data_IF_201044881599
#
_entry.id   IF_201044881599
#
_cell.length_a   1.000
_cell.length_b   1.000
_cell.length_c   1.000
_cell.angle_alpha   90.00
_cell.angle_beta   90.00
_cell.angle_gamma   90.00
#
_symmetry.space_group_name_H-M   'P 1'
#
loop_
_entity.id
_entity.type
_entity.pdbx_description
1 polymer ?
#
# COMPACT_ATOMS: atom_id res chain seq x y z
N UNK A 1 23.67 -2.93 2.06
CA UNK A 1 22.36 -2.41 2.30
C UNK A 1 22.17 -3.29 3.87
N UNK A 2 22.18 -4.20 4.37
CA UNK A 2 21.92 -4.71 5.22
C UNK A 2 22.63 -4.50 6.42
N UNK A 3 23.90 -4.11 6.41
CA UNK A 3 24.61 -3.45 7.33
C UNK A 3 23.97 -2.01 7.57
N UNK A 4 23.46 -1.64 7.21
CA UNK A 4 22.75 -0.16 7.36
C UNK A 4 21.53 -0.41 8.10
N UNK A 5 20.36 -1.02 7.74
CA UNK A 5 19.53 -1.38 7.90
C UNK A 5 19.56 -2.32 9.31
N UNK A 6 20.56 -2.66 9.94
CA UNK A 6 21.18 -3.20 11.24
C UNK A 6 21.43 -2.23 11.87
N UNK A 7 21.85 -1.26 11.58
CA UNK A 7 22.50 -0.30 12.37
C UNK A 7 21.07 0.63 12.87
N UNK A 8 20.42 0.92 11.51
CA UNK A 8 18.95 1.68 11.69
C UNK A 8 17.92 1.45 12.68
N UNK A 9 17.81 -0.14 12.33
CA UNK A 9 16.38 -0.60 13.40
C UNK A 9 17.25 -0.71 14.78
N UNK A 10 18.54 -1.28 14.61
CA UNK A 10 18.95 -0.88 16.00
C UNK A 10 19.20 -0.09 16.90
N UNK A 11 19.24 1.01 16.51
CA UNK A 11 19.30 2.22 16.57
C UNK A 11 17.75 3.04 17.33
N UNK A 12 17.25 3.00 16.34
CA UNK A 12 16.12 3.17 16.39
C UNK A 12 14.79 2.23 15.94
N UNK A 13 14.55 1.42 17.19
CA UNK A 13 13.58 -0.32 17.22
C UNK A 13 12.33 0.53 17.13
N UNK A 14 11.97 2.03 17.15
CA UNK A 14 10.38 2.57 17.44
C UNK A 14 10.03 2.82 16.22
N UNK A 15 10.98 3.16 14.70
CA UNK A 15 10.88 3.47 13.66
C UNK A 15 10.24 2.32 12.99
N UNK A 16 9.16 2.81 12.11
CA UNK A 16 8.43 1.67 10.60
C UNK A 16 9.22 2.13 9.82
N UNK A 17 9.71 1.16 9.59
CA UNK A 17 10.53 1.04 7.89
C UNK A 17 9.56 0.55 6.77
N UNK A 18 9.17 1.01 5.93
CA UNK A 18 8.53 0.18 4.47
C UNK A 18 9.51 0.31 3.73
N UNK A 19 10.34 -0.68 2.79
CA UNK A 19 11.11 -0.89 1.85
C UNK A 19 10.29 -0.82 0.38
N UNK A 20 10.97 -0.20 -0.16
CA UNK A 20 10.53 -0.03 -1.50
C UNK A 20 12.26 0.02 -2.81
N UNK A 21 11.82 -0.31 -3.98
CA UNK A 21 12.91 0.06 -5.39
C UNK A 21 11.86 -0.17 -6.31
N UNK A 22 11.46 0.64 -7.00
CA UNK A 22 10.28 1.41 -7.69
C UNK A 22 9.16 0.53 -7.95
N UNK A 23 8.48 0.60 -6.42
CA UNK A 23 7.82 -0.51 -6.44
C UNK A 23 7.96 -1.54 -5.54
N UNK A 24 7.85 -3.24 -5.90
CA UNK A 24 8.21 -4.50 -5.66
C UNK A 24 9.50 -4.87 -6.36
N UNK A 25 10.58 -3.99 -7.25
CA UNK A 25 11.67 -4.67 -6.88
C UNK A 25 12.35 -5.34 -6.32
N UNK A 26 12.37 -5.18 -5.17
CA UNK A 26 12.98 -5.94 -4.13
C UNK A 26 12.31 -6.15 -2.87
N UNK A 27 10.64 -6.87 -3.85
CA UNK A 27 9.71 -7.35 -2.55
C UNK A 27 10.21 -8.66 -2.17
N UNK A 28 11.18 -9.04 -1.48
CA UNK A 28 11.96 -10.58 -1.18
C UNK A 28 11.95 -10.44 1.07
N UNK A 29 12.44 -11.47 1.16
CA UNK A 29 12.26 -11.90 3.15
C UNK A 29 13.39 -11.05 3.69
N UNK A 30 14.69 -10.74 2.78
CA UNK A 30 15.49 -10.30 3.07
C UNK A 30 15.52 -9.31 3.71
N UNK A 31 14.35 -8.22 3.10
CA UNK A 31 13.96 -7.00 3.43
C UNK A 31 12.89 -7.10 4.04
N UNK A 32 12.12 -8.16 4.37
CA UNK A 32 11.26 -8.26 5.05
C UNK A 32 11.79 -8.53 6.52
N UNK A 33 13.13 -9.07 7.11
CA UNK A 33 13.74 -9.12 8.04
C UNK A 33 14.15 -7.44 8.39
N UNK A 34 14.10 -6.32 7.88
CA UNK A 34 14.45 -5.39 8.86
C UNK A 34 13.59 -4.79 8.58
N UNK A 35 12.43 -4.63 7.29
CA UNK A 35 11.36 -3.85 7.31
C UNK A 35 9.85 -4.49 6.96
N UNK A 36 9.35 -4.46 7.85
CA UNK A 36 7.86 -5.46 8.03
C UNK A 36 7.16 -5.12 6.91
N UNK A 37 7.11 -4.20 6.44
CA UNK A 37 6.48 -4.24 4.92
C UNK A 37 6.69 -3.54 3.54
N UNK A 38 6.59 -3.56 2.36
CA UNK A 38 6.90 -3.06 2.09
C UNK A 38 6.46 -2.11 0.47
N UNK A 39 6.38 -1.24 -0.23
CA UNK A 39 5.62 -0.56 -1.39
C UNK A 39 5.77 -1.44 -2.92
N UNK A 40 4.58 -3.08 -2.86
CA UNK A 40 4.24 -3.47 -3.58
C UNK A 40 4.71 -3.44 -4.92
N UNK A 41 4.33 -1.96 -5.44
CA UNK A 41 4.03 -1.66 -6.99
C UNK A 41 3.73 -0.52 -6.87
N UNK A 42 4.79 0.62 -8.14
CA UNK A 42 4.43 2.01 -8.69
C UNK A 42 3.25 2.01 -9.21
N UNK A 43 2.90 0.86 -9.83
CA UNK A 43 1.22 0.71 -10.45
C UNK A 43 0.12 0.37 -9.45
N UNK A 44 -0.90 1.81 -8.78
CA UNK A 44 -1.49 1.97 -8.01
C UNK A 44 -3.11 1.71 -8.77
N UNK A 45 -3.47 1.32 -9.87
CA UNK A 45 -4.35 0.59 -10.73
C UNK A 45 -4.89 -0.53 -9.98
N UNK A 46 -6.30 0.16 -9.24
CA UNK A 46 -6.96 -1.07 -8.47
C UNK A 46 -7.20 -2.10 -9.03
N UNK A 47 -7.06 -2.61 -10.50
CA UNK A 47 -7.39 -3.67 -11.62
C UNK A 47 -6.05 -4.42 -11.70
N UNK A 48 -4.89 -3.56 -12.08
CA UNK A 48 -3.51 -4.26 -11.93
C UNK A 48 -3.18 -4.48 -10.69
N UNK A 49 -3.50 -3.90 -9.60
CA UNK A 49 -3.23 -4.41 -8.59
C UNK A 49 -3.60 -5.52 -7.49
N UNK A 50 -5.01 -5.79 -8.56
CA UNK A 50 -5.77 -6.71 -7.82
C UNK A 50 -5.24 -8.35 -8.35
N UNK A 51 -4.52 -8.19 -9.84
CA UNK A 51 -3.47 -9.34 -10.01
C UNK A 51 -1.96 -9.37 -9.55
N UNK A 52 -1.55 -8.32 -9.03
CA UNK A 52 -0.39 -7.72 -8.63
C UNK A 52 -0.25 -8.76 -6.85
N UNK A 53 -1.23 -7.98 -6.24
CA UNK A 53 -1.18 -8.86 -4.96
C UNK A 53 -1.80 -9.94 -4.49
N UNK A 54 -2.80 -10.64 -5.90
CA UNK A 54 -3.17 -12.02 -5.75
C UNK A 54 -1.97 -13.06 -5.91
N UNK A 55 -1.01 -12.61 -7.05
CA UNK A 55 0.18 -13.34 -7.01
C UNK A 55 1.67 -13.53 -6.17
N UNK A 56 1.02 -12.03 -5.47
CA UNK A 56 2.04 -11.68 -4.20
C UNK A 56 1.91 -12.57 -2.89
N UNK A 57 0.74 -12.81 -2.80
CA UNK A 57 0.00 -13.29 -1.57
C UNK A 57 0.20 -15.04 -1.68
N UNK A 58 0.42 -16.02 -2.66
CA UNK A 58 1.37 -16.59 -2.43
C UNK A 58 2.86 -17.03 -1.84
N UNK A 59 3.71 -16.31 -1.80
CA UNK A 59 4.97 -15.82 -0.93
C UNK A 59 4.57 -15.16 0.30
N UNK A 60 3.82 -14.05 -0.04
CA UNK A 60 4.06 -13.16 1.48
C UNK A 60 2.66 -13.00 1.35
N UNK A 61 2.72 -12.76 3.23
CA UNK A 61 1.41 -12.09 3.32
C UNK A 61 0.86 -10.64 3.56
N UNK A 62 -0.47 -10.73 3.37
CA UNK A 62 -1.02 -9.38 3.52
C UNK A 62 -0.13 -7.72 3.69
N UNK A 63 -0.49 -8.35 5.25
CA UNK A 63 0.33 -7.22 5.95
C UNK A 63 2.25 -6.95 5.57
N UNK A 64 2.51 -7.49 4.58
CA UNK A 64 3.61 -6.83 4.30
C UNK A 64 3.82 -5.93 2.74
N UNK A 65 2.74 -5.94 2.27
CA UNK A 65 1.89 -5.37 1.33
C UNK A 65 1.28 -3.89 1.36
N UNK A 66 2.27 -2.54 0.94
CA UNK A 66 2.02 -1.61 1.16
C UNK A 66 0.87 -1.11 -0.38
N UNK A 67 -0.54 -0.81 -0.16
CA UNK A 67 -1.31 -0.55 -1.15
C UNK A 67 -2.07 0.73 -0.70
N UNK A 68 -1.63 1.85 -1.76
CA UNK A 68 -2.42 3.09 -1.73
C UNK A 68 -3.79 3.35 -2.41
N UNK A 69 -4.90 4.10 -1.82
CA UNK A 69 -5.83 4.38 -3.33
C UNK A 69 -4.99 5.92 -3.50
N UNK A 70 -4.76 5.75 -5.23
CA UNK A 70 -4.35 6.92 -5.84
C UNK A 70 -5.12 7.50 -6.70
N UNK A 71 -4.97 8.87 -7.17
CA UNK A 71 -5.83 9.48 -8.85
C UNK A 71 -6.38 8.62 -9.40
N UNK A 72 -7.33 9.19 -10.32
CA UNK A 72 -7.83 8.47 -11.25
C UNK A 72 -8.26 10.16 -12.80
N UNK A 73 -7.62 9.44 -13.10
CA UNK A 73 -7.33 8.58 -14.43
C UNK A 73 -6.09 8.11 -13.48
N UNK A 74 -5.79 6.90 -13.61
CA UNK A 74 -4.47 6.29 -12.78
C UNK A 74 -2.90 6.71 -13.83
N UNK A 75 -2.26 7.41 -13.22
CA UNK A 75 -1.11 7.84 -13.85
C UNK A 75 -0.25 7.15 -14.20
N UNK A 76 0.05 5.60 -14.34
CA UNK A 76 1.07 4.80 -14.54
C UNK A 76 0.36 3.94 -16.12
N UNK A 77 -1.24 3.93 -16.25
CA UNK A 77 -1.94 3.42 -16.81
C UNK A 77 -3.37 3.78 -17.61
N UNK A 78 -3.49 5.40 -17.03
CA UNK A 78 -4.77 5.94 -17.40
C UNK A 78 -6.10 5.61 -17.12
N UNK A 79 -6.07 4.32 -16.67
CA UNK A 79 -7.72 4.14 -16.03
C UNK A 79 -8.39 4.31 -15.05
N UNK A 80 -9.66 4.89 -15.46
CA UNK A 80 -10.58 5.59 -14.34
C UNK A 80 -11.21 4.13 -13.71
N UNK A 81 -10.90 4.17 -12.31
CA UNK A 81 -11.95 2.96 -11.81
C UNK A 81 -12.78 4.62 -10.46
N UNK A 82 -13.98 3.53 -9.95
CA UNK A 82 -14.90 3.83 -8.94
C UNK A 82 -13.70 4.29 -7.52
N UNK A 83 -14.02 4.74 -7.03
CA UNK A 83 -13.36 4.91 -5.54
C UNK A 83 -13.37 4.10 -4.85
N UNK A 84 -14.79 3.84 -4.93
CA UNK A 84 -14.91 2.13 -3.96
C UNK A 84 -14.08 0.87 -4.68
N UNK A 85 -14.08 0.85 -5.40
CA UNK A 85 -13.12 -0.67 -6.37
C UNK A 85 -11.62 -0.29 -5.60
N UNK A 86 -11.06 1.03 -6.30
CA UNK A 86 -9.69 1.50 -5.23
C UNK A 86 -9.46 0.67 -3.53
N UNK A 87 -10.57 1.75 -2.86
CA UNK A 87 -10.35 1.22 -1.37
C UNK A 87 -10.69 -0.43 -1.32
N UNK A 88 -11.45 -0.90 -2.04
CA UNK A 88 -11.57 -2.35 -1.59
C UNK A 88 -10.35 -2.88 -1.97
N UNK A 89 -9.93 -2.99 -3.23
CA UNK A 89 -8.87 -3.63 -3.41
C UNK A 89 -7.41 -3.16 -2.71
N UNK A 90 -7.32 -2.25 -2.25
CA UNK A 90 -6.53 -1.51 -1.32
C UNK A 90 -6.54 -1.72 0.40
N UNK A 91 -7.76 -2.59 0.61
CA UNK A 91 -7.98 -2.87 2.01
C UNK A 91 -7.36 -4.24 2.18
N UNK A 92 -7.16 -5.32 1.22
CA UNK A 92 -6.10 -6.20 0.85
C UNK A 92 -4.59 -5.80 1.66
N UNK A 93 -4.06 -5.48 2.02
CA UNK A 93 -2.67 -4.24 2.30
C UNK A 93 -2.75 -3.84 3.36
N UNK A 94 -1.57 -2.98 3.58
CA UNK A 94 -1.60 -1.58 4.47
C UNK A 94 -2.32 -0.51 3.75
N UNK A 95 -3.09 0.16 3.97
CA UNK A 95 -3.98 1.12 3.57
C UNK A 95 -3.62 2.44 3.92
N UNK A 96 -2.91 3.03 2.69
CA UNK A 96 -2.81 4.34 2.64
C UNK A 96 -3.48 5.05 1.50
N UNK A 97 -3.79 6.64 1.50
CA UNK A 97 -4.02 6.98 0.01
C UNK A 97 -2.80 8.35 -0.24
N UNK A 98 -2.70 7.99 -2.04
CA UNK A 98 -1.84 8.66 -2.69
C UNK A 98 -2.37 9.60 -3.51
N UNK A 99 -3.30 10.55 -2.91
CA UNK A 99 -3.79 11.61 -3.78
C UNK A 99 -3.76 12.97 -3.34
N UNK A 100 -4.01 14.22 -4.39
CA UNK A 100 -4.38 15.35 -3.71
C UNK A 100 -5.89 15.48 -2.96
N UNK A 101 -5.81 15.41 -1.56
CA UNK A 101 -6.97 15.35 -0.34
C UNK A 101 -7.18 17.03 -1.03
N UNK A 102 -7.16 17.61 -0.96
CA UNK A 102 -7.29 19.19 -1.50
C UNK A 102 -8.19 19.64 -3.11
N UNK A 103 -7.77 18.09 -3.93
CA UNK A 103 -8.13 18.87 -4.87
C UNK A 103 -9.57 17.52 -5.05
N UNK A 104 -9.85 16.95 -4.00
CA UNK A 104 -11.06 15.68 -3.73
C UNK A 104 -12.20 16.66 -3.10
N UNK A 105 -13.81 16.15 -3.93
CA UNK A 105 -15.06 16.64 -3.65
C UNK A 105 -15.63 16.37 -2.27
N UNK A 106 -16.37 17.24 -1.43
CA UNK A 106 -17.19 16.66 -0.42
C UNK A 106 -17.39 15.50 -0.35
N UNK A 107 -17.68 14.89 -1.80
CA UNK A 107 -18.52 13.22 -1.32
C UNK A 107 -17.59 12.43 -1.52
N UNK A 108 -16.30 12.49 -1.99
CA UNK A 108 -14.86 11.95 -2.29
C UNK A 108 -14.27 11.93 -0.55
N UNK A 109 -14.48 12.93 -0.12
CA UNK A 109 -13.94 12.72 1.27
C UNK A 109 -14.19 12.13 2.47
N UNK A 110 -16.28 12.17 2.08
CA UNK A 110 -16.83 11.71 2.90
C UNK A 110 -16.78 9.88 2.91
N UNK A 111 -16.38 9.48 1.47
CA UNK A 111 -16.51 8.00 1.04
C UNK A 111 -14.88 7.58 1.61
N UNK A 112 -13.52 8.08 1.26
CA UNK A 112 -12.56 8.27 2.00
C UNK A 112 -13.04 8.17 3.59
N UNK A 113 -13.34 8.47 4.46
CA UNK A 113 -13.78 8.66 5.64
C UNK A 113 -14.11 7.54 6.46
N UNK A 114 -15.26 7.09 4.85
CA UNK A 114 -15.80 5.45 5.64
C UNK A 114 -15.25 4.50 5.08
N UNK A 115 -14.61 4.54 4.17
CA UNK A 115 -13.50 3.61 4.13
C UNK A 115 -12.38 3.53 5.01
N UNK A 116 -11.86 4.85 5.60
CA UNK A 116 -10.63 4.57 7.08
C UNK A 116 -11.60 4.10 8.01
N UNK A 117 -12.78 4.75 7.95
CA UNK A 117 -13.41 3.89 9.32
C UNK A 117 -13.90 2.66 9.29
N UNK A 118 -14.20 1.53 8.40
CA UNK A 118 -13.85 0.31 7.97
C UNK A 118 -13.11 -0.26 7.85
N UNK A 119 -11.43 0.14 7.62
CA UNK A 119 -10.61 -0.36 7.26
C UNK A 119 -9.81 -0.53 8.95
N UNK A 120 -9.80 0.27 10.05
CA UNK A 120 -9.94 0.53 11.01
C UNK A 120 -10.69 -0.43 12.16
N UNK A 121 -11.80 -0.39 11.46
CA UNK A 121 -12.72 -1.87 12.22
C UNK A 121 -12.20 -3.05 12.10
N UNK A 122 -11.78 -3.58 10.92
CA UNK A 122 -11.46 -4.79 10.97
C UNK A 122 -10.00 -5.48 10.17
N UNK A 123 -8.94 -4.14 10.45
CA UNK A 123 -7.46 -4.41 9.96
C UNK A 123 -6.56 -5.27 10.82
N UNK A 124 -7.17 -6.10 11.89
CA UNK A 124 -7.05 -6.95 12.88
C UNK A 124 -7.52 -8.39 12.37
N UNK A 125 -8.15 -8.30 11.61
CA UNK A 125 -8.92 -9.41 10.89
C UNK A 125 -8.17 -10.17 9.67
#
# INVERSE_FOLDING_TARGET
VYSLYERLVGEHPDVLFESCASGGGRFDLGMMYYAPQAWLSDDTDAVERALIQYATSYGYPQSTVGAHVSAVPNHETGRITPLSTRGNIAFFGDLGYELDLSAASTAELAEMRDQISFYVSHREV
#
